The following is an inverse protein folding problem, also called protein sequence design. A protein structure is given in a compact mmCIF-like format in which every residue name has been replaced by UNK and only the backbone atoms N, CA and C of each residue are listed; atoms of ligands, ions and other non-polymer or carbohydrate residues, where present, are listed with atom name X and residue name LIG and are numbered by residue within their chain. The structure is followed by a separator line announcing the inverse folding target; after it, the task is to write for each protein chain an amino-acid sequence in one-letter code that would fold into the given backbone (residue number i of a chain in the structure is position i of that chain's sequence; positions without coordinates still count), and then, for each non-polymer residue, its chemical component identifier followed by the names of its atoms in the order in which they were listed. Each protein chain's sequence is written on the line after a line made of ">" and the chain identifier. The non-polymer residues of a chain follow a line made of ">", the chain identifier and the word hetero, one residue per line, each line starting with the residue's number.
data_IF_690345136127
#
_entry.id   IF_690345136127
#
_cell.length_a   1.000
_cell.length_b   1.000
_cell.length_c   1.000
_cell.angle_alpha   90.00
_cell.angle_beta   90.00
_cell.angle_gamma   90.00
#
_symmetry.space_group_name_H-M   'P 1'
#
loop_
_entity.id
_entity.type
_entity.pdbx_description
1 polymer ?
#
# COMPACT_ATOMS: atom_id res chain seq x y z
N UNK A 1 -0.04 9.12 13.31
CA UNK A 1 0.63 8.59 14.23
C UNK A 1 0.34 8.89 15.82
N UNK A 2 -0.67 8.30 16.79
CA UNK A 2 -1.35 8.47 17.30
C UNK A 2 -1.66 7.98 18.75
N UNK A 3 -1.39 6.38 18.43
CA UNK A 3 -1.30 5.47 19.62
C UNK A 3 -0.49 4.40 19.82
N UNK A 4 1.07 4.71 19.30
CA UNK A 4 1.35 3.54 19.10
C UNK A 4 3.04 4.25 20.53
N UNK A 5 2.89 3.67 21.17
CA UNK A 5 3.71 3.20 22.51
C UNK A 5 3.58 4.72 23.59
N UNK A 6 3.35 4.51 25.00
CA UNK A 6 3.25 5.54 25.77
C UNK A 6 3.78 6.45 25.87
N UNK A 7 5.52 6.76 25.88
CA UNK A 7 6.38 7.68 26.12
C UNK A 7 7.10 7.25 24.87
N UNK A 8 7.78 8.38 24.16
CA UNK A 8 8.86 8.79 23.41
C UNK A 8 9.69 10.11 24.21
N UNK A 9 10.43 9.73 23.95
CA UNK A 9 11.49 11.32 24.23
C UNK A 9 13.20 10.94 23.85
N UNK A 10 13.50 12.25 23.38
CA UNK A 10 15.08 12.43 22.76
C UNK A 10 15.37 12.10 21.51
N UNK A 11 14.78 12.63 20.69
CA UNK A 11 14.70 11.96 19.58
C UNK A 11 15.10 10.57 19.06
N UNK A 12 14.30 10.02 19.40
CA UNK A 12 14.94 8.69 19.19
C UNK A 12 14.81 8.28 17.38
N UNK A 13 15.33 7.13 16.81
CA UNK A 13 15.51 6.64 15.41
C UNK A 13 15.07 5.00 15.25
N UNK A 14 14.17 4.86 14.78
CA UNK A 14 13.54 3.47 14.50
C UNK A 14 14.54 3.09 13.21
N UNK A 15 14.90 1.41 13.07
CA UNK A 15 15.31 0.29 12.11
C UNK A 15 14.66 -0.87 12.33
N UNK A 16 14.00 -1.14 11.17
CA UNK A 16 13.36 -2.51 10.94
C UNK A 16 14.51 -3.40 10.27
N UNK A 17 14.86 -4.74 10.59
CA UNK A 17 15.37 -5.44 9.51
C UNK A 17 14.82 -7.03 9.96
N UNK A 18 15.09 -7.77 8.75
CA UNK A 18 14.13 -9.32 8.45
C UNK A 18 15.56 -10.47 9.32
N UNK A 19 15.02 -10.89 10.33
CA UNK A 19 15.96 -12.10 11.03
C UNK A 19 15.91 -11.92 12.53
N UNK A 20 16.69 -12.55 12.94
CA UNK A 20 16.97 -12.45 14.48
C UNK A 20 18.98 -11.90 14.25
N UNK A 21 18.40 -10.76 15.46
CA UNK A 21 20.34 -10.46 16.29
C UNK A 21 20.77 -10.24 14.69
N UNK A 22 20.73 -9.38 13.66
CA UNK A 22 21.62 -9.00 12.39
C UNK A 22 22.28 -7.69 13.03
N UNK A 23 23.48 -7.71 12.33
CA UNK A 23 23.58 -6.18 12.42
C UNK A 23 22.86 -5.31 11.21
N UNK A 24 21.67 -4.65 11.59
CA UNK A 24 21.27 -4.14 10.69
C UNK A 24 21.93 -3.32 10.35
N UNK A 25 22.51 -3.05 9.20
CA UNK A 25 22.81 -2.16 8.50
C UNK A 25 21.81 -1.35 7.57
N UNK A 26 22.19 -0.06 7.66
CA UNK A 26 20.83 0.76 6.56
C UNK A 26 20.98 0.22 5.16
N UNK A 27 21.87 -0.33 4.76
CA UNK A 27 21.13 -0.65 3.17
C UNK A 27 20.56 -2.35 3.27
N UNK A 28 20.49 -2.56 4.38
CA UNK A 28 20.10 -4.06 4.34
C UNK A 28 18.00 -3.86 4.91
N UNK A 29 18.02 -2.93 6.19
CA UNK A 29 16.76 -2.61 6.56
C UNK A 29 16.06 -2.65 5.46
N UNK A 30 14.49 -3.15 6.02
CA UNK A 30 13.12 -3.27 5.73
C UNK A 30 12.49 -1.56 5.93
N UNK A 31 13.05 -0.88 6.94
CA UNK A 31 13.30 0.48 6.55
C UNK A 31 13.89 1.26 7.88
N UNK A 32 14.05 2.66 7.71
CA UNK A 32 14.35 3.54 8.63
C UNK A 32 13.86 5.16 8.91
N UNK A 33 13.60 5.08 10.45
CA UNK A 33 12.75 6.52 10.27
C UNK A 33 13.72 7.59 11.14
N UNK A 34 14.24 8.31 11.34
CA UNK A 34 14.97 9.15 11.92
C UNK A 34 13.69 10.42 13.04
N UNK A 35 12.52 10.47 12.81
CA UNK A 35 11.78 11.73 12.95
C UNK A 35 10.25 10.95 12.89
N UNK A 36 9.60 11.81 14.10
CA UNK A 36 7.91 10.98 14.05
C UNK A 36 6.93 11.49 12.66
N UNK A 37 5.72 11.79 13.38
CA UNK A 37 4.67 12.21 11.97
C UNK A 37 4.36 13.39 12.64
N UNK A 38 4.22 14.56 12.02
CA UNK A 38 3.79 15.35 12.09
C UNK A 38 4.18 16.44 13.45
N UNK A 39 3.79 16.97 14.41
CA UNK A 39 4.11 17.51 15.77
C UNK A 39 4.91 16.14 16.47
N UNK A 40 4.85 15.14 16.51
CA UNK A 40 5.72 14.03 17.48
C UNK A 40 6.95 14.01 17.18
N UNK A 41 8.02 14.14 18.06
CA UNK A 41 9.33 13.50 17.37
C UNK A 41 9.43 11.87 17.56
N UNK A 42 8.47 10.97 17.57
CA UNK A 42 8.02 9.69 17.39
C UNK A 42 8.46 8.99 16.53
N UNK A 43 9.12 8.29 15.75
CA UNK A 43 9.29 7.70 14.61
C UNK A 43 8.02 6.72 14.38
N UNK A 44 7.82 6.64 13.24
CA UNK A 44 7.31 5.84 12.47
C UNK A 44 7.35 5.31 11.58
N UNK A 45 7.03 3.82 11.45
CA UNK A 45 7.53 2.71 10.63
C UNK A 45 6.31 2.00 9.94
N UNK A 46 6.02 1.79 8.59
CA UNK A 46 5.43 0.78 8.11
C UNK A 46 6.41 -0.23 7.13
N UNK A 47 6.17 -1.39 7.35
CA UNK A 47 7.18 -2.20 6.52
C UNK A 47 6.50 -3.36 6.30
N UNK A 48 6.67 -4.19 5.52
CA UNK A 48 5.83 -5.33 4.64
C UNK A 48 6.69 -6.78 5.72
N UNK A 49 5.83 -7.25 6.34
CA UNK A 49 6.44 -8.44 7.09
C UNK A 49 7.61 -9.41 6.51
N UNK A 50 8.89 -9.81 6.82
CA UNK A 50 9.40 -10.19 6.15
C UNK A 50 9.19 -11.90 5.98
N UNK A 51 9.35 -12.33 4.79
CA UNK A 51 8.96 -13.68 4.48
C UNK A 51 9.63 -14.89 5.76
N UNK A 52 10.70 -14.66 6.27
CA UNK A 52 11.02 -15.01 7.67
C UNK A 52 10.19 -15.46 8.83
N UNK A 53 9.25 -14.36 8.59
CA UNK A 53 8.39 -14.01 10.28
C UNK A 53 8.57 -13.24 11.39
N UNK A 54 10.13 -13.37 10.96
CA UNK A 54 11.09 -12.75 11.83
C UNK A 54 11.70 -11.50 11.81
N UNK A 55 11.11 -10.24 12.65
CA UNK A 55 11.75 -8.97 12.20
C UNK A 55 12.48 -8.92 13.77
N UNK A 56 13.30 -7.40 13.53
CA UNK A 56 14.25 -7.14 14.43
C UNK A 56 14.22 -5.41 14.38
N UNK A 57 13.99 -5.12 15.66
CA UNK A 57 13.39 -3.45 15.64
C UNK A 57 14.58 -2.95 16.39
N UNK A 58 15.67 -1.91 15.96
CA UNK A 58 16.53 -1.00 16.35
C UNK A 58 16.03 0.00 17.10
N UNK A 59 16.79 0.82 17.95
CA UNK A 59 16.20 1.92 18.53
C UNK A 59 17.76 2.26 19.12
N UNK A 60 17.43 4.10 18.60
CA UNK A 60 19.12 4.86 19.09
C UNK A 60 18.70 6.18 18.83
N UNK A 61 19.30 7.22 19.71
CA UNK A 61 19.20 8.47 19.58
C UNK A 61 19.67 9.03 18.12
N UNK A 62 19.18 10.12 18.09
CA UNK A 62 19.26 10.25 16.42
C UNK A 62 20.81 11.23 16.51
N UNK A 63 21.16 12.22 17.60
CA UNK A 63 22.50 12.36 18.01
C UNK A 63 23.01 11.53 18.72
N UNK A 64 24.57 10.70 18.37
CA UNK A 64 24.75 9.75 19.82
C UNK A 64 25.38 10.50 20.99
N UNK A 65 24.84 9.76 22.02
CA UNK A 65 25.25 10.22 23.01
C UNK A 65 24.29 10.83 23.81
N UNK A 66 22.88 10.96 23.34
CA UNK A 66 21.90 11.99 23.74
C UNK A 66 20.91 10.76 24.65
N UNK A 67 20.38 11.00 25.54
CA UNK A 67 19.58 10.05 26.16
C UNK A 67 18.57 9.96 25.09
N UNK A 68 17.77 9.05 25.30
CA UNK A 68 16.37 8.63 24.53
C UNK A 68 15.54 7.73 25.18
N UNK A 69 14.23 7.79 25.44
CA UNK A 69 13.10 6.75 25.49
C UNK A 69 12.07 6.37 24.30
N UNK A 70 12.07 4.99 24.32
CA UNK A 70 11.44 4.89 23.14
C UNK A 70 11.00 3.55 23.67
N UNK A 71 9.62 3.68 24.00
CA UNK A 71 8.29 2.63 24.45
C UNK A 71 7.87 1.98 22.97
N UNK A 72 8.39 0.63 22.25
CA UNK A 72 7.71 0.53 21.47
C UNK A 72 6.31 -0.66 21.35
N UNK A 73 5.58 -0.06 20.30
CA UNK A 73 4.63 -1.01 20.43
C UNK A 73 4.16 -1.47 18.73
N UNK A 74 4.46 -2.89 18.00
CA UNK A 74 4.20 -3.28 16.87
C UNK A 74 2.88 -3.87 16.96
N UNK A 75 1.72 -3.30 15.95
CA UNK A 75 0.80 -3.74 15.69
C UNK A 75 0.76 -4.51 13.84
N UNK A 76 0.14 -5.96 13.79
CA UNK A 76 0.33 -6.11 12.73
C UNK A 76 -1.03 -5.76 12.00
N UNK A 77 -1.38 -5.49 10.99
CA UNK A 77 -2.51 -5.39 10.06
C UNK A 77 -2.33 -5.09 8.51
N UNK A 78 -2.88 -4.87 7.44
CA UNK A 78 -3.15 -4.81 6.58
C UNK A 78 -2.37 -2.95 6.40
N UNK A 79 -1.47 -2.88 5.38
CA UNK A 79 -1.44 -1.30 5.16
C UNK A 79 -2.37 -0.72 5.14
N UNK A 80 -2.28 0.80 5.17
CA UNK A 80 -3.00 1.74 5.99
C UNK A 80 -3.29 2.19 4.36
N UNK A 81 -3.30 1.93 3.22
CA UNK A 81 -3.27 2.76 2.04
C UNK A 81 -4.20 3.56 1.78
N UNK A 82 -5.50 3.63 2.41
CA UNK A 82 -6.66 4.42 2.13
C UNK A 82 -6.48 5.50 3.29
N UNK A 83 -5.79 5.61 3.57
CA UNK A 83 -5.66 7.07 4.39
C UNK A 83 -5.09 8.58 3.51
N UNK A 84 -5.18 9.16 3.32
CA UNK A 84 -4.79 10.59 2.67
C UNK A 84 -3.51 10.70 2.56
N UNK A 85 -2.90 10.98 1.73
CA UNK A 85 -1.50 11.55 1.69
C UNK A 85 -1.01 12.51 2.72
N UNK A 86 0.03 12.60 3.23
CA UNK A 86 0.63 13.80 3.78
C UNK A 86 1.08 14.74 2.83
N UNK A 87 1.09 14.66 2.01
CA UNK A 87 1.60 15.02 0.99
C UNK A 87 1.05 15.67 -0.48
N UNK A 88 0.21 16.62 -0.28
CA UNK A 88 -0.58 17.03 -1.53
C UNK A 88 0.15 17.25 -2.63
N UNK A 89 -0.08 16.04 -3.43
CA UNK A 89 0.07 15.44 -5.07
C UNK A 89 1.00 14.50 -5.00
N UNK A 90 0.93 13.61 -4.12
CA UNK A 90 2.02 12.59 -4.11
C UNK A 90 1.06 11.99 -5.54
N UNK A 91 2.11 10.69 -6.19
CA UNK A 91 1.70 10.24 -7.69
C UNK A 91 1.82 8.91 -7.60
N UNK A 92 1.33 8.80 -9.10
CA UNK A 92 1.55 6.89 -9.23
C UNK A 92 1.44 6.03 -8.52
N UNK A 93 1.37 4.50 -9.12
CA UNK A 93 0.86 3.27 -8.89
C UNK A 93 1.53 3.11 -7.79
N UNK A 94 2.94 3.46 -7.08
CA UNK A 94 3.45 3.22 -5.94
C UNK A 94 3.29 3.58 -4.94
N UNK A 95 2.36 4.24 -4.81
CA UNK A 95 1.98 5.53 -3.32
C UNK A 95 1.41 4.33 -2.32
N UNK A 96 1.77 4.97 -1.25
CA UNK A 96 0.92 4.30 0.13
C UNK A 96 -0.07 4.77 0.70
N UNK A 97 -0.54 5.51 0.16
CA UNK A 97 -1.92 6.48 0.82
C UNK A 97 -2.89 6.98 -0.31
N UNK A 98 -3.75 7.33 -0.03
CA UNK A 98 -4.98 8.06 -1.00
C UNK A 98 -5.86 7.31 -2.04
N UNK A 99 -5.71 5.61 -1.64
CA UNK A 99 -6.87 4.69 -1.74
C UNK A 99 -7.93 4.72 -1.86
N UNK A 100 -8.77 3.84 -2.49
CA UNK A 100 -10.42 3.68 -1.79
C UNK A 100 -10.33 2.12 -2.26
N UNK A 101 -11.19 1.52 -1.49
CA UNK A 101 -11.61 0.16 -2.07
C UNK A 101 -12.83 0.26 -2.79
N UNK A 102 -12.70 -0.50 -4.45
CA UNK A 102 -14.01 -1.27 -5.41
C UNK A 102 -15.23 -1.54 -5.00
N UNK A 103 -16.42 -0.76 -5.16
CA UNK A 103 -17.27 -1.94 -4.93
C UNK A 103 -17.30 -3.23 -5.87
N UNK A 104 -16.86 -3.94 -5.35
CA UNK A 104 -16.62 -5.24 -6.18
C UNK A 104 -16.69 -6.57 -5.24
N UNK A 105 -17.63 -7.04 -5.65
CA UNK A 105 -17.66 -8.86 -5.25
C UNK A 105 -16.08 -9.78 -5.47
N UNK A 106 -15.77 -10.01 -4.14
CA UNK A 106 -14.24 -10.42 -4.83
C UNK A 106 -14.06 -11.81 -5.20
N UNK A 107 -14.93 -12.18 -5.30
CA UNK A 107 -14.55 -13.78 -5.24
C UNK A 107 -14.49 -13.92 -6.63
N UNK A 108 -13.30 -15.27 -6.51
CA UNK A 108 -13.11 -15.82 -7.87
C UNK A 108 -12.60 -17.45 -7.88
N UNK A 109 -12.63 -17.61 -9.25
CA UNK A 109 -12.25 -19.05 -9.16
C UNK A 109 -9.97 -18.98 -9.43
N UNK A 110 -9.74 -19.80 -7.97
CA UNK A 110 -8.40 -20.27 -7.93
C UNK A 110 -7.79 -20.62 -9.54
N UNK A 111 -6.70 -20.11 -9.73
CA UNK A 111 -5.61 -20.01 -10.87
C UNK A 111 -6.63 -19.66 -12.33
N UNK A 112 -7.67 -19.00 -12.15
CA UNK A 112 -8.74 -18.76 -13.42
C UNK A 112 -7.68 -17.35 -13.78
N UNK A 113 -7.60 -16.57 -15.01
CA UNK A 113 -7.25 -14.99 -15.06
C UNK A 113 -8.38 -14.57 -15.19
N UNK A 114 -8.57 -13.66 -14.83
CA UNK A 114 -9.43 -12.60 -14.66
C UNK A 114 -9.14 -10.84 -15.02
N UNK A 115 -9.78 -10.49 -16.44
CA UNK A 115 -9.75 -9.14 -16.86
C UNK A 115 -10.06 -8.33 -15.59
N UNK A 116 -9.63 -6.73 -14.95
CA UNK A 116 -10.34 -6.12 -14.14
C UNK A 116 -9.96 -4.58 -14.93
N UNK A 117 -11.19 -3.72 -14.54
CA UNK A 117 -10.77 -2.39 -14.87
C UNK A 117 -12.21 -1.73 -14.64
N UNK A 118 -11.97 -0.26 -15.05
CA UNK A 118 -13.08 0.41 -15.37
C UNK A 118 -13.41 2.17 -16.61
N UNK A 119 -12.76 0.94 -17.73
CA UNK A 119 -13.03 1.59 -19.06
C UNK A 119 -14.33 0.83 -19.51
N UNK A 120 -15.54 1.54 -20.03
CA UNK A 120 -16.66 1.06 -20.24
C UNK A 120 -16.75 1.14 -21.72
N UNK A 121 -17.66 0.31 -21.97
CA UNK A 121 -17.65 -0.15 -23.80
C UNK A 121 -17.87 1.25 -24.65
N UNK A 122 -16.94 1.12 -25.73
CA UNK A 122 -16.65 2.13 -26.57
C UNK A 122 -15.20 2.68 -26.08
N UNK A 123 -14.96 2.73 -25.10
CA UNK A 123 -13.76 3.77 -25.01
C UNK A 123 -12.11 2.87 -24.70
N UNK A 124 -12.20 1.07 -25.68
CA UNK A 124 -11.38 0.70 -25.69
C UNK A 124 -11.07 -0.30 -25.20
N UNK A 125 -11.42 -0.85 -23.81
CA UNK A 125 -11.31 -2.00 -23.45
C UNK A 125 -12.37 -2.41 -22.97
N UNK A 126 -13.72 -1.90 -23.00
CA UNK A 126 -15.06 -2.93 -22.72
C UNK A 126 -14.83 -3.49 -21.06
N UNK A 127 -14.45 -2.82 -20.53
CA UNK A 127 -14.66 -3.84 -19.09
C UNK A 127 -14.82 -2.55 -18.11
N UNK A 128 -16.01 -2.59 -16.98
CA UNK A 128 -15.76 -1.50 -16.12
C UNK A 128 -17.80 -0.81 -16.34
N UNK A 129 -17.86 -0.03 -15.57
CA UNK A 129 -19.17 0.83 -16.42
C UNK A 129 -19.09 2.89 -16.25
N UNK A 130 -17.85 2.90 -15.63
CA UNK A 130 -17.70 4.18 -15.69
C UNK A 130 -16.28 4.55 -15.68
N UNK A 131 -15.48 5.50 -16.36
CA UNK A 131 -14.07 5.98 -15.94
C UNK A 131 -14.21 7.17 -16.65
N UNK A 132 -13.83 8.59 -14.96
CA UNK A 132 -13.43 10.14 -15.49
C UNK A 132 -12.37 10.36 -14.41
N UNK A 133 -11.96 11.33 -15.11
CA UNK A 133 -10.33 11.95 -14.18
C UNK A 133 -9.38 11.47 -15.10
N UNK A 134 -8.02 10.97 -14.14
CA UNK A 134 -7.23 9.98 -14.01
C UNK A 134 -7.30 9.11 -13.11
N UNK A 135 -7.51 7.58 -13.10
CA UNK A 135 -7.79 6.79 -11.80
C UNK A 135 -6.79 5.47 -12.31
N UNK A 136 -5.96 5.44 -11.29
CA UNK A 136 -5.23 4.50 -10.76
C UNK A 136 -5.70 2.82 -10.10
N UNK A 137 -5.44 1.93 -10.70
CA UNK A 137 -5.98 0.97 -10.08
C UNK A 137 -5.18 -0.17 -9.96
N UNK A 138 -5.29 -0.94 -8.31
CA UNK A 138 -4.28 -2.09 -7.29
C UNK A 138 -5.38 -3.58 -7.12
N UNK A 139 -4.72 -4.07 -7.59
CA UNK A 139 -5.68 -5.48 -7.26
C UNK A 139 -4.38 -6.50 -6.57
N UNK A 140 -5.52 -6.78 -5.34
CA UNK A 140 -4.83 -7.07 -3.61
C UNK A 140 -5.54 -8.54 -3.85
N UNK A 141 -4.52 -9.49 -3.13
CA UNK A 141 -5.00 -10.84 -2.89
C UNK A 141 -6.09 -10.79 -1.50
N UNK A 142 -6.76 -11.69 -1.52
CA UNK A 142 -7.95 -11.37 -0.49
C UNK A 142 -8.81 -10.20 0.02
N UNK A 143 -9.04 -9.67 0.91
CA UNK A 143 -10.33 -8.61 1.72
C UNK A 143 -9.44 -7.63 2.03
N UNK A 144 -8.01 -7.66 1.82
CA UNK A 144 -7.25 -6.34 2.66
C UNK A 144 -6.74 -5.83 1.80
N UNK A 145 -6.48 -4.45 1.64
CA UNK A 145 -5.48 -3.50 0.94
C UNK A 145 -4.10 -4.00 0.59
N UNK A 146 -3.56 -3.87 0.10
CA UNK A 146 -1.78 -4.04 -0.21
C UNK A 146 -1.09 -3.11 -0.79
N UNK A 147 0.29 -3.91 -0.69
CA UNK A 147 1.32 -2.45 -1.11
C UNK A 147 1.76 -2.72 -2.55
N UNK A 148 2.44 -1.98 -3.71
CA UNK A 148 2.37 -1.73 -5.20
C UNK A 148 3.48 -3.46 -5.09
N UNK A 149 4.39 -3.57 -4.16
CA UNK A 149 4.92 -5.01 -4.45
C UNK A 149 4.40 -6.21 -3.80
N UNK A 150 3.06 -6.34 -3.38
CA UNK A 150 2.34 -7.33 -3.04
C UNK A 150 1.41 -7.25 -3.39
N UNK A 151 1.37 -6.53 -4.67
CA UNK A 151 -0.05 -6.33 -5.52
C UNK A 151 -0.33 -7.71 -6.71
N UNK A 152 -1.42 -8.38 -6.92
CA UNK A 152 -1.69 -9.00 -7.83
C UNK A 152 -1.30 -8.71 -9.66
N UNK A 153 -1.93 -7.10 -9.46
CA UNK A 153 -1.59 -6.28 -10.66
C UNK A 153 -2.53 -5.30 -10.26
N UNK A 154 -1.69 -4.36 -11.63
CA UNK A 154 -2.06 -2.68 -11.42
C UNK A 154 -2.22 -2.02 -12.69
N UNK A 155 -2.41 -1.11 -12.91
CA UNK A 155 -2.69 -0.40 -14.24
C UNK A 155 -2.65 1.23 -13.79
N UNK A 156 -2.50 2.25 -14.78
CA UNK A 156 -2.73 3.27 -14.35
C UNK A 156 -3.29 3.85 -15.97
N UNK A 157 -3.03 3.95 -17.36
CA UNK A 157 -3.49 3.82 -18.32
C UNK A 157 -3.57 2.57 -18.93
N UNK A 158 -4.41 2.33 -20.05
CA UNK A 158 -5.04 1.37 -20.99
C UNK A 158 -5.66 1.83 -22.03
N UNK A 159 -5.34 1.19 -22.90
CA UNK A 159 -6.63 1.12 -24.66
C UNK A 159 -6.04 2.57 -24.97
N UNK A 160 -5.36 3.40 -24.64
CA UNK A 160 -5.32 4.74 -24.80
C UNK A 160 -5.94 5.70 -24.56
N UNK A 161 -5.75 5.48 -23.32
CA UNK A 161 -6.86 6.46 -22.34
C UNK A 161 -6.54 6.27 -20.77
N UNK A 162 -6.89 7.21 -20.25
CA UNK A 162 -6.54 7.13 -18.68
C UNK A 162 -7.53 6.44 -17.79
N UNK A 163 -7.71 5.58 -18.46
CA UNK A 163 -8.98 4.25 -17.46
C UNK A 163 -8.11 3.16 -17.54
N UNK A 164 -7.81 2.30 -16.04
CA UNK A 164 -7.05 1.68 -16.01
C UNK A 164 -8.03 0.31 -16.28
N UNK A 165 -6.73 -0.98 -17.05
CA UNK A 165 -7.27 -1.83 -17.16
C UNK A 165 -5.98 -2.74 -17.19
N UNK A 166 -6.19 -4.43 -16.34
CA UNK A 166 -5.20 -5.20 -16.14
C UNK A 166 -6.00 -6.66 -16.44
N UNK A 167 -4.88 -8.20 -16.36
CA UNK A 167 -5.36 -9.25 -16.10
C UNK A 167 -4.52 -9.69 -14.99
N UNK A 168 -5.36 -10.64 -13.88
CA UNK A 168 -4.50 -11.06 -13.24
C UNK A 168 -5.18 -12.52 -13.28
N UNK A 169 -4.59 -13.40 -12.30
CA UNK A 169 -4.31 -15.13 -11.82
C UNK A 169 -4.79 -14.93 -10.52
N UNK A 170 -6.18 -15.25 -10.60
CA UNK A 170 -6.87 -15.60 -9.06
C UNK A 170 -5.84 -16.07 -8.44
N UNK A 171 -5.82 -15.90 -6.91
CA UNK A 171 -5.50 -16.88 -5.84
C UNK A 171 -5.88 -17.62 -5.61
N UNK A 172 -4.88 -18.51 -5.27
CA UNK A 172 -5.59 -19.33 -4.39
C UNK A 172 -6.61 -19.58 -3.22
N UNK A 173 -6.63 -18.78 -2.80
CA UNK A 173 -7.75 -18.12 -1.67
C UNK A 173 -8.62 -17.92 -1.96
N UNK A 174 -9.03 -17.98 -3.65
CA UNK A 174 -10.35 -17.88 -4.32
C UNK A 174 -10.86 -16.12 -4.16
N UNK A 175 -9.89 -15.02 -3.36
CA UNK A 175 -10.86 -13.92 -3.14
C UNK A 175 -9.34 -12.41 -3.50
N UNK A 176 -10.16 -11.67 -4.15
CA UNK A 176 -9.70 -10.71 -4.25
C UNK A 176 -9.93 -9.10 -3.94
N UNK A 177 -9.11 -8.36 -3.80
CA UNK A 177 -9.94 -7.20 -3.34
C UNK A 177 -9.32 -5.89 -4.55
N UNK A 178 -9.92 -4.94 -4.99
CA UNK A 178 -9.58 -3.79 -5.52
C UNK A 178 -9.59 -2.57 -5.39
N UNK A 179 -8.79 -1.79 -5.45
CA UNK A 179 -8.34 -0.57 -4.53
C UNK A 179 -8.25 0.73 -5.66
N UNK A 180 -8.55 1.82 -6.14
CA UNK A 180 -8.75 2.41 -6.92
C UNK A 180 -8.39 4.20 -6.09
N UNK A 181 -7.75 5.09 -6.96
CA UNK A 181 -7.71 6.27 -6.41
C UNK A 181 -7.14 7.44 -7.95
N UNK A 182 -7.22 8.42 -7.81
CA UNK A 182 -6.39 9.75 -8.48
C UNK A 182 -4.96 9.39 -9.02
N UNK A 183 -4.34 9.45 -9.77
CA UNK A 183 -2.93 9.46 -10.23
C UNK A 183 -1.91 10.22 -9.70
N UNK A 184 -2.53 11.37 -9.51
CA UNK A 184 -2.21 12.57 -8.57
C UNK A 184 -2.76 12.33 -7.35
N UNK A 185 -2.51 11.91 -6.02
CA UNK A 185 -3.41 12.48 -5.17
C UNK A 185 -4.39 13.77 -4.72
N UNK A 186 -5.90 13.76 -4.20
CA UNK A 186 -6.12 14.49 -4.21
C UNK A 186 -7.37 15.12 -5.49
N UNK A 187 -6.86 14.58 -6.25
CA UNK A 187 -7.81 14.89 -7.30
C UNK A 187 -9.41 14.21 -7.58
N UNK A 188 -9.94 14.74 -8.38
CA UNK A 188 -11.53 13.77 -8.18
C UNK A 188 -11.21 13.16 -9.54
N UNK A 189 -11.79 11.64 -9.49
CA UNK A 189 -11.66 10.38 -9.86
C UNK A 189 -12.90 9.67 -10.40
N UNK A 190 -13.90 8.84 -11.50
CA UNK A 190 -14.27 8.20 -11.15
C UNK A 190 -13.91 6.70 -11.61
N UNK A 191 -13.94 5.58 -10.59
CA UNK A 191 -13.85 4.15 -11.50
C UNK A 191 -14.75 3.47 -10.90
N UNK A 192 -16.01 2.78 -11.92
CA UNK A 192 -16.69 1.60 -11.73
C UNK A 192 -16.26 0.28 -11.70
N UNK A 193 -15.27 -0.36 -10.86
CA UNK A 193 -14.22 -1.31 -11.65
C UNK A 193 -15.52 -2.49 -11.56
N UNK A 194 -15.00 -3.33 -13.03
CA UNK A 194 -16.07 -4.75 -12.98
C UNK A 194 -14.36 -5.87 -12.92
N UNK A 195 -14.95 -6.94 -13.12
CA UNK A 195 -14.09 -7.83 -12.97
C UNK A 195 -14.75 -9.14 -13.67
N UNK A 196 -14.33 -9.74 -14.85
CA UNK A 196 -14.74 -10.46 -15.28
C UNK A 196 -13.63 -11.92 -15.95
N UNK A 197 -13.93 -13.04 -15.88
CA UNK A 197 -13.09 -14.22 -15.91
C UNK A 197 -12.97 -14.60 -17.34
N UNK A 198 -11.29 -14.01 -17.86
CA UNK A 198 -11.07 -14.54 -19.22
C UNK A 198 -11.22 -16.06 -19.66
N UNK A 199 -11.94 -15.98 -21.17
CA UNK A 199 -12.01 -17.50 -21.39
C UNK A 199 -11.11 -18.24 -22.23
#
# INVERSE_FOLDING_TARGET
>A
CGDFGPVCEGDPMLRVCDGEGTQCLPSSALGQRNGGCDDSPCPHLEFPCPDSGVYTIWTAPNVDGEPYVCDLAVRTGPPQIERACENDGEEGLERTCGWHAAQIDGDCLPGFMYHVGCNPDGEGCNIGQACAGDPIMRVCPGDTPCLSASALAQNDDSCSNYCPSTTFECPLGGRFSVFTGSYRDGRDYTCEVTAERVQ
#
